data_IF_482929066207
#
_entry.id   IF_482929066207
#
_cell.length_a   1.000
_cell.length_b   1.000
_cell.length_c   1.000
_cell.angle_alpha   90.00
_cell.angle_beta   90.00
_cell.angle_gamma   90.00
#
_symmetry.space_group_name_H-M   'P 1'
#
loop_
_entity.id
_entity.type
_entity.pdbx_description
1 polymer ?
#
# COMPACT_ATOMS: atom_id res chain seq x y z
N UNK A 1 31.64 -49.97 -33.09
CA UNK A 1 33.27 -49.93 -34.03
C UNK A 1 33.02 -48.36 -34.38
N UNK A 2 34.26 -47.94 -33.38
CA UNK A 2 35.40 -47.09 -34.03
C UNK A 2 35.45 -45.51 -34.23
N UNK A 3 36.11 -45.02 -33.65
CA UNK A 3 37.28 -43.94 -34.00
C UNK A 3 36.81 -42.94 -34.30
N UNK A 4 37.24 -41.81 -34.04
CA UNK A 4 38.19 -40.88 -34.38
C UNK A 4 38.83 -39.97 -33.31
N UNK A 5 40.08 -40.41 -32.17
CA UNK A 5 40.64 -39.46 -31.80
C UNK A 5 41.22 -38.35 -32.24
N UNK A 6 41.82 -37.12 -31.78
CA UNK A 6 42.67 -36.36 -31.43
C UNK A 6 42.47 -35.23 -32.58
N UNK A 7 42.35 -34.20 -32.15
CA UNK A 7 43.78 -33.60 -31.61
C UNK A 7 43.48 -31.96 -30.22
N UNK A 8 44.72 -32.40 -29.52
CA UNK A 8 44.78 -31.49 -28.54
C UNK A 8 45.85 -30.63 -28.87
N UNK A 9 45.19 -29.41 -28.59
CA UNK A 9 46.68 -28.12 -29.53
C UNK A 9 46.72 -27.59 -27.74
N UNK A 10 48.01 -28.08 -27.14
CA UNK A 10 48.46 -26.88 -26.43
C UNK A 10 49.05 -25.96 -26.39
N UNK A 11 48.12 -24.85 -26.21
CA UNK A 11 49.22 -23.09 -26.07
C UNK A 11 48.52 -22.55 -24.95
N UNK A 12 49.78 -22.99 -23.73
CA UNK A 12 49.34 -22.28 -22.55
C UNK A 12 49.14 -20.70 -22.31
N UNK A 13 48.36 -20.43 -22.17
CA UNK A 13 47.81 -19.06 -21.90
C UNK A 13 47.30 -18.89 -20.61
N UNK A 14 48.57 -18.53 -19.79
CA UNK A 14 48.86 -18.35 -18.43
C UNK A 14 47.81 -16.68 -17.72
N UNK A 15 46.40 -16.84 -17.66
CA UNK A 15 45.64 -15.97 -17.05
C UNK A 15 46.82 -15.26 -15.99
N UNK A 16 47.19 -13.99 -15.20
CA UNK A 16 47.80 -13.80 -13.93
C UNK A 16 46.59 -13.59 -13.26
N UNK A 17 46.79 -14.16 -12.15
CA UNK A 17 46.39 -14.35 -10.77
C UNK A 17 45.20 -12.78 -10.40
N UNK A 18 45.55 -12.28 -11.07
CA UNK A 18 45.39 -10.71 -10.39
C UNK A 18 43.71 -10.01 -11.40
N UNK A 19 43.07 -10.47 -12.50
CA UNK A 19 41.91 -10.51 -12.81
C UNK A 19 41.00 -10.76 -11.66
N UNK A 20 41.12 -12.02 -11.29
CA UNK A 20 40.20 -12.62 -9.81
C UNK A 20 39.49 -11.87 -8.64
N UNK A 21 40.28 -10.51 -8.40
CA UNK A 21 40.27 -9.71 -7.00
C UNK A 21 39.10 -8.51 -7.43
N UNK A 22 39.14 -8.47 -8.91
CA UNK A 22 38.06 -7.18 -9.23
C UNK A 22 36.99 -7.39 -9.15
N UNK A 23 36.39 -8.94 -9.23
CA UNK A 23 34.61 -9.22 -9.23
C UNK A 23 34.71 -9.88 -8.14
N UNK A 24 34.73 -9.36 -6.97
CA UNK A 24 34.21 -10.13 -5.74
C UNK A 24 34.12 -8.55 -4.72
N UNK A 25 34.18 -6.91 -5.39
CA UNK A 25 34.08 -5.98 -4.76
C UNK A 25 32.88 -5.32 -4.81
N UNK A 26 31.70 -5.93 -5.93
CA UNK A 26 30.24 -5.77 -6.32
C UNK A 26 29.73 -5.98 -5.49
N UNK A 27 29.23 -6.27 -4.40
CA UNK A 27 27.95 -6.61 -4.11
C UNK A 27 27.78 -6.92 -2.57
N UNK A 28 28.41 -5.83 -2.21
CA UNK A 28 28.59 -5.47 -0.86
C UNK A 28 27.67 -3.46 -0.65
N UNK A 29 26.33 -4.20 -1.57
CA UNK A 29 25.34 -3.28 -1.35
C UNK A 29 25.11 -2.98 0.19
N UNK A 30 25.05 -2.11 1.11
CA UNK A 30 24.59 -2.36 2.59
C UNK A 30 23.22 -1.87 2.16
N UNK A 31 22.46 -3.49 2.19
CA UNK A 31 21.00 -3.50 2.57
C UNK A 31 21.00 -2.49 3.90
N UNK A 32 20.23 -0.93 3.70
CA UNK A 32 20.10 0.07 5.04
C UNK A 32 18.86 -1.05 5.76
N UNK A 33 19.21 -1.94 6.12
CA UNK A 33 18.35 -2.53 7.39
C UNK A 33 17.69 -1.11 7.78
N UNK A 34 16.26 -1.51 7.97
CA UNK A 34 15.38 -0.15 9.19
C UNK A 34 15.87 -0.67 10.38
N UNK A 35 16.61 0.49 10.80
CA UNK A 35 16.99 0.51 12.32
C UNK A 35 16.28 -0.72 12.57
N UNK A 36 16.57 -1.99 13.25
CA UNK A 36 15.84 -2.42 15.05
C UNK A 36 15.16 -1.25 15.80
N UNK A 37 14.63 -0.46 15.83
CA UNK A 37 14.15 0.11 16.96
C UNK A 37 13.26 -0.51 17.83
N UNK A 38 13.71 -0.95 18.73
CA UNK A 38 13.19 -1.55 19.79
C UNK A 38 11.28 -1.10 20.38
N UNK A 39 10.78 -1.78 19.24
CA UNK A 39 8.92 -0.95 19.67
C UNK A 39 8.18 -1.89 20.26
N UNK A 40 8.03 -1.10 21.62
CA UNK A 40 7.55 -1.70 22.73
C UNK A 40 6.03 -1.98 22.07
N UNK A 41 5.54 -3.10 22.17
CA UNK A 41 3.96 -3.53 21.87
C UNK A 41 3.03 -2.88 22.66
N UNK A 42 1.77 -1.97 21.91
CA UNK A 42 1.10 -1.24 22.56
C UNK A 42 -0.22 -2.17 22.79
N UNK A 43 -0.86 -2.02 24.62
CA UNK A 43 -1.99 -2.34 24.71
C UNK A 43 -2.85 -1.66 25.08
N UNK A 44 -4.30 -2.33 24.73
CA UNK A 44 -5.29 -1.13 24.39
C UNK A 44 -6.93 -2.23 24.57
N UNK A 45 -7.64 -2.12 25.68
CA UNK A 45 -8.33 -2.90 25.20
C UNK A 45 -9.98 -2.09 24.28
N UNK A 46 -9.62 -1.44 24.00
CA UNK A 46 -10.38 -0.84 22.43
C UNK A 46 -9.73 -0.10 22.07
N UNK A 47 -10.39 0.44 20.65
CA UNK A 47 -9.76 1.34 19.53
C UNK A 47 -9.98 2.62 20.43
N UNK A 48 -10.60 3.50 20.94
CA UNK A 48 -10.78 4.41 21.64
C UNK A 48 -9.44 4.95 22.98
N UNK A 49 -9.29 3.49 23.40
CA UNK A 49 -8.42 3.51 23.90
C UNK A 49 -6.63 3.82 23.24
N UNK A 50 -6.81 2.81 22.50
CA UNK A 50 -5.39 3.05 21.69
C UNK A 50 -5.09 4.11 20.77
N UNK A 51 -6.63 5.26 20.30
CA UNK A 51 -6.35 6.30 19.78
C UNK A 51 -5.90 7.25 20.57
N UNK A 52 -6.73 7.88 21.82
CA UNK A 52 -6.03 8.22 23.19
C UNK A 52 -4.52 7.86 23.15
N UNK A 53 -3.60 6.87 23.40
CA UNK A 53 -2.90 6.30 23.50
C UNK A 53 -1.66 6.86 22.71
N UNK A 54 -1.94 6.43 21.23
CA UNK A 54 -0.98 7.11 19.80
C UNK A 54 -0.90 8.65 19.95
N UNK A 55 -2.33 9.21 20.14
CA UNK A 55 -2.93 10.65 20.37
C UNK A 55 -1.99 11.80 20.96
N UNK A 56 -1.72 10.93 22.15
CA UNK A 56 -0.93 11.35 23.37
C UNK A 56 0.99 11.70 23.47
N UNK A 57 1.26 11.20 22.45
CA UNK A 57 2.52 10.59 22.33
C UNK A 57 3.23 11.48 20.86
N UNK A 58 4.40 11.86 20.84
CA UNK A 58 5.11 11.56 19.44
C UNK A 58 4.78 10.78 18.32
N UNK A 59 4.52 10.97 17.60
CA UNK A 59 4.28 10.09 16.22
C UNK A 59 5.11 9.35 15.87
N UNK A 60 5.68 8.23 15.91
CA UNK A 60 6.09 7.17 15.19
C UNK A 60 5.91 6.02 14.37
N UNK A 61 6.29 5.89 13.12
CA UNK A 61 6.44 5.25 12.38
C UNK A 61 6.91 4.10 12.65
N UNK A 62 7.74 4.06 13.24
CA UNK A 62 8.07 2.30 13.72
C UNK A 62 7.02 1.37 14.44
N UNK A 63 6.32 2.29 15.03
CA UNK A 63 4.81 1.68 16.25
C UNK A 63 4.24 0.87 14.92
N UNK A 64 4.07 0.98 13.68
CA UNK A 64 3.37 0.89 12.96
C UNK A 64 3.62 -0.55 12.15
N UNK A 65 5.24 -0.81 12.35
CA UNK A 65 6.02 -2.10 11.88
C UNK A 65 5.35 -2.94 12.48
N UNK A 66 4.87 -3.11 13.83
CA UNK A 66 3.83 -4.17 14.43
C UNK A 66 2.66 -4.36 14.22
N UNK A 67 2.33 -5.61 14.48
CA UNK A 67 0.53 -5.94 14.51
C UNK A 67 -0.13 -5.07 15.84
N UNK A 68 -0.68 -4.57 15.38
CA UNK A 68 -1.94 -4.08 16.65
C UNK A 68 -2.46 -4.71 17.57
N UNK A 69 -2.82 -4.58 18.11
CA UNK A 69 -2.87 -5.27 19.75
C UNK A 69 -4.55 -5.68 19.38
N UNK A 70 -4.97 -5.58 18.69
CA UNK A 70 -6.36 -6.56 18.68
C UNK A 70 -6.84 -7.72 17.69
N UNK A 71 -7.18 -8.39 18.08
CA UNK A 71 -7.81 -10.02 16.87
C UNK A 71 -8.53 -9.36 15.93
N UNK A 72 -8.27 -10.29 15.00
CA UNK A 72 -8.76 -9.53 13.93
C UNK A 72 -10.13 -11.06 13.43
N UNK A 73 -11.23 -10.43 12.89
CA UNK A 73 -12.53 -11.30 12.21
C UNK A 73 -12.25 -11.26 11.13
N UNK A 74 -11.92 -12.19 10.28
CA UNK A 74 -11.73 -12.55 8.79
C UNK A 74 -12.97 -13.26 8.12
N UNK A 75 -13.44 -12.84 7.03
CA UNK A 75 -15.15 -13.38 6.06
C UNK A 75 -14.10 -12.77 4.99
N UNK A 76 -14.18 -14.00 3.98
CA UNK A 76 -13.36 -14.22 2.69
C UNK A 76 -14.79 -14.36 1.98
N UNK A 77 -14.45 -14.10 0.42
CA UNK A 77 -15.22 -14.48 -0.58
C UNK A 77 -16.71 -13.99 -1.02
N UNK A 78 -16.44 -12.62 -0.29
CA UNK A 78 -18.36 -11.79 -0.08
C UNK A 78 -18.85 -11.48 -1.00
N UNK A 79 -19.74 -11.77 -1.60
CA UNK A 79 -20.39 -10.67 -2.66
C UNK A 79 -20.63 -9.56 -2.55
N UNK A 80 -20.51 -8.12 -2.76
CA UNK A 80 -21.20 -7.15 -2.43
C UNK A 80 -22.06 -6.80 -3.61
N UNK A 81 -23.52 -6.73 -3.55
CA UNK A 81 -24.59 -6.21 -4.64
C UNK A 81 -24.74 -4.38 -4.75
N UNK A 82 -23.81 -4.20 -5.85
CA UNK A 82 -23.74 -2.63 -5.56
C UNK A 82 -25.23 -2.34 -6.44
N UNK A 83 -25.52 -2.69 -7.35
CA UNK A 83 -26.65 -2.08 -8.47
C UNK A 83 -27.08 -3.90 -9.27
N UNK A 84 -27.67 -3.75 -9.74
CA UNK A 84 -28.81 -4.62 -10.75
C UNK A 84 -27.48 -5.33 -11.97
N UNK A 85 -26.31 -4.62 -12.04
CA UNK A 85 -25.22 -5.00 -12.93
C UNK A 85 -24.08 -4.71 -12.58
N UNK A 86 -23.69 -4.68 -11.20
CA UNK A 86 -22.44 -4.55 -10.17
C UNK A 86 -22.61 -5.19 -8.82
N UNK A 87 -21.75 -6.54 -9.08
CA UNK A 87 -21.47 -6.94 -7.92
C UNK A 87 -19.84 -6.90 -7.88
N UNK A 88 -19.91 -6.58 -6.29
CA UNK A 88 -18.00 -6.61 -5.75
C UNK A 88 -17.87 -7.52 -5.16
N UNK A 89 -16.76 -8.61 -5.51
CA UNK A 89 -16.19 -9.49 -4.52
C UNK A 89 -15.03 -8.73 -3.44
N UNK A 90 -15.48 -9.64 -2.33
CA UNK A 90 -14.37 -8.82 -1.26
C UNK A 90 -14.42 -9.44 -0.24
N UNK A 91 -13.09 -9.33 0.14
CA UNK A 91 -12.26 -10.03 1.86
C UNK A 91 -12.63 -8.91 2.65
N UNK A 92 -13.34 -8.89 4.18
CA UNK A 92 -13.65 -8.01 5.39
C UNK A 92 -12.87 -8.82 6.18
N UNK A 93 -12.14 -7.87 6.81
CA UNK A 93 -11.20 -7.72 8.13
C UNK A 93 -11.70 -6.90 9.21
N UNK A 94 -12.41 -7.29 10.17
CA UNK A 94 -13.06 -6.79 11.03
C UNK A 94 -12.15 -6.72 12.70
N UNK A 95 -11.77 -5.18 12.98
CA UNK A 95 -11.34 -5.06 14.41
C UNK A 95 -12.41 -6.08 15.29
N UNK A 96 -11.52 -6.97 16.04
CA UNK A 96 -12.78 -7.70 17.20
C UNK A 96 -13.25 -6.82 18.44
N UNK A 97 -12.40 -5.81 18.71
CA UNK A 97 -12.67 -5.03 19.63
C UNK A 97 -13.13 -3.98 19.10
N UNK A 98 -13.52 -3.58 18.03
CA UNK A 98 -14.82 -2.46 17.74
C UNK A 98 -16.10 -2.68 17.20
N UNK A 99 -16.98 -2.05 18.33
CA UNK A 99 -17.99 -2.22 17.94
C UNK A 99 -18.94 -1.03 16.77
N UNK A 100 -17.84 -0.11 16.45
CA UNK A 100 -18.58 0.60 15.62
C UNK A 100 -17.04 1.10 15.02
N UNK A 101 -16.63 0.99 13.80
CA UNK A 101 -15.07 1.66 13.34
C UNK A 101 -14.64 1.94 11.88
N UNK A 102 -14.34 2.72 11.53
CA UNK A 102 -13.32 3.25 10.33
C UNK A 102 -13.40 2.35 9.16
N UNK A 103 -13.87 2.01 7.98
CA UNK A 103 -13.59 1.25 7.05
C UNK A 103 -12.96 1.88 5.57
N UNK A 104 -12.11 0.98 5.46
CA UNK A 104 -10.82 1.44 5.18
C UNK A 104 -10.58 -0.23 3.66
N UNK A 105 -10.87 0.67 2.44
CA UNK A 105 -11.13 -0.11 1.36
C UNK A 105 -10.20 -0.05 0.38
N UNK A 106 -9.20 -1.09 0.28
CA UNK A 106 -8.05 -1.70 -0.37
C UNK A 106 -8.33 -2.23 -1.82
N UNK A 107 -7.78 -1.45 -2.73
CA UNK A 107 -8.12 -2.02 -4.01
C UNK A 107 -6.86 -2.20 -4.89
N UNK A 108 -6.81 -3.39 -5.55
CA UNK A 108 -5.43 -3.86 -6.15
C UNK A 108 -5.11 -3.20 -7.75
N UNK A 109 -3.74 -3.41 -8.37
CA UNK A 109 -3.58 -2.85 -9.58
C UNK A 109 -3.71 -3.71 -10.42
N UNK A 110 -3.04 -3.56 -11.67
CA UNK A 110 -3.53 -4.23 -13.25
C UNK A 110 -2.95 -5.98 -12.63
N UNK A 111 -3.71 -6.63 -13.58
CA UNK A 111 -3.03 -8.10 -13.08
C UNK A 111 -2.65 -8.87 -11.42
N UNK A 112 -3.69 -7.85 -10.17
CA UNK A 112 -3.98 -8.40 -9.30
C UNK A 112 -4.90 -8.72 -8.74
N UNK A 113 -5.44 -8.82 -7.36
CA UNK A 113 -6.42 -9.07 -6.59
C UNK A 113 -7.17 -8.70 -5.43
N UNK A 114 -7.90 -9.14 -4.76
CA UNK A 114 -7.93 -9.19 -3.01
C UNK A 114 -6.97 -9.30 -2.44
N UNK A 115 -6.19 -10.67 -2.40
CA UNK A 115 -5.58 -11.28 -1.87
C UNK A 115 -4.48 -10.96 -2.06
N UNK A 116 -3.91 -10.06 -2.60
CA UNK A 116 -2.02 -9.27 -2.70
C UNK A 116 -2.42 -7.99 -1.48
N UNK A 117 -3.64 -7.98 -1.22
CA UNK A 117 -3.68 -6.53 0.00
C UNK A 117 -4.71 -7.50 0.89
N UNK A 118 -4.43 -8.66 0.92
CA UNK A 118 -4.85 -9.18 2.54
C UNK A 118 -4.51 -8.94 3.69
N UNK A 119 -2.83 -9.05 3.97
CA UNK A 119 -2.59 -8.52 4.86
C UNK A 119 -2.51 -7.22 5.44
N UNK A 120 -2.36 -6.11 4.46
CA UNK A 120 -2.68 -5.16 4.41
C UNK A 120 -3.89 -4.77 5.60
N UNK A 121 -4.85 -5.14 4.98
CA UNK A 121 -6.45 -5.17 5.46
C UNK A 121 -6.54 -5.74 6.61
N UNK A 122 -6.32 -6.74 6.79
CA UNK A 122 -5.94 -6.98 8.28
C UNK A 122 -5.33 -6.56 9.14
N UNK A 123 -3.89 -6.16 8.69
CA UNK A 123 -3.33 -5.29 9.92
C UNK A 123 -3.88 -3.74 9.98
N UNK A 124 -4.35 -3.08 9.66
CA UNK A 124 -5.13 -2.16 9.39
C UNK A 124 -6.76 -2.47 10.71
N UNK A 125 -6.93 -3.72 10.31
CA UNK A 125 -8.18 -4.27 11.30
C UNK A 125 -7.41 -4.41 12.88
N UNK A 126 -6.14 -4.81 12.86
CA UNK A 126 -5.26 -4.76 13.80
C UNK A 126 -5.37 -3.61 14.80
N UNK A 127 -5.19 -2.61 13.94
CA UNK A 127 -5.10 -0.92 14.83
C UNK A 127 -6.34 -0.66 14.76
N UNK A 128 -7.62 -1.18 14.99
CA UNK A 128 -8.51 -0.81 15.22
C UNK A 128 -9.80 -0.34 14.26
N UNK A 129 -8.81 -0.39 12.85
CA UNK A 129 -10.02 0.19 11.93
C UNK A 129 -10.93 -1.33 11.27
N UNK A 130 -11.23 -1.30 10.66
CA UNK A 130 -11.85 -2.30 9.55
C UNK A 130 -11.25 -1.94 7.91
N UNK A 131 -10.61 -3.43 7.59
CA UNK A 131 -9.80 -3.73 6.10
C UNK A 131 -10.96 -4.38 5.14
N UNK A 132 -11.41 -3.74 4.23
CA UNK A 132 -11.99 -4.39 2.99
C UNK A 132 -11.09 -4.42 1.78
N UNK A 133 -10.52 -5.56 1.17
CA UNK A 133 -9.44 -5.88 0.05
C UNK A 133 -10.80 -6.60 -0.81
N UNK A 134 -11.21 -5.73 -2.25
CA UNK A 134 -12.19 -5.75 -2.99
C UNK A 134 -11.66 -6.06 -4.52
N UNK A 135 -12.40 -7.07 -5.45
CA UNK A 135 -11.69 -7.09 -6.86
C UNK A 135 -12.42 -6.01 -7.62
N UNK A 136 -11.76 -5.17 -8.44
CA UNK A 136 -12.96 -4.85 -9.27
C UNK A 136 -13.08 -5.18 -10.59
N UNK A 137 -14.54 -5.04 -10.95
CA UNK A 137 -14.96 -5.94 -11.80
C UNK A 137 -14.82 -6.15 -13.16
N UNK A 138 -13.71 -5.15 -13.64
CA UNK A 138 -13.24 -5.25 -14.92
C UNK A 138 -11.67 -4.88 -14.70
N UNK A 139 -10.91 -5.67 -15.98
CA UNK A 139 -9.61 -5.68 -15.51
C UNK A 139 -9.16 -4.46 -16.83
N UNK A 140 -8.91 -3.39 -16.51
CA UNK A 140 -8.30 -2.30 -17.54
C UNK A 140 -8.97 -0.80 -17.68
N UNK A 141 -10.09 -0.66 -17.74
CA UNK A 141 -11.01 0.60 -17.71
C UNK A 141 -10.87 1.18 -16.17
N UNK A 142 -9.68 1.31 -15.53
CA UNK A 142 -9.31 2.49 -14.20
C UNK A 142 -10.19 3.25 -13.97
N UNK A 143 -10.81 4.25 -14.89
CA UNK A 143 -11.69 5.58 -14.95
C UNK A 143 -13.00 4.89 -14.36
N UNK A 144 -12.90 4.07 -15.02
CA UNK A 144 -14.53 3.10 -15.23
C UNK A 144 -14.58 2.57 -14.09
N UNK A 145 -14.05 2.01 -13.50
CA UNK A 145 -13.46 1.30 -12.29
C UNK A 145 -13.36 2.32 -11.18
N UNK A 146 -12.89 3.67 -11.23
CA UNK A 146 -13.52 4.97 -10.41
C UNK A 146 -15.20 5.02 -10.09
N UNK A 147 -15.53 5.06 -10.69
CA UNK A 147 -17.30 4.87 -10.73
C UNK A 147 -17.93 3.86 -10.31
N UNK A 148 -17.54 2.88 -10.69
CA UNK A 148 -17.77 1.49 -9.48
C UNK A 148 -17.54 1.78 -8.07
N UNK A 149 -16.12 2.06 -7.91
CA UNK A 149 -15.72 2.08 -6.46
C UNK A 149 -16.71 3.42 -6.03
N UNK A 150 -16.83 4.33 -6.28
CA UNK A 150 -17.88 5.35 -5.81
C UNK A 150 -19.17 4.97 -5.94
N UNK A 151 -19.78 4.11 -6.74
CA UNK A 151 -20.81 3.58 -6.69
C UNK A 151 -21.28 2.45 -5.39
N UNK A 152 -19.99 1.41 -4.94
CA UNK A 152 -19.46 1.15 -3.69
C UNK A 152 -19.68 1.47 -2.59
N UNK A 153 -18.88 2.88 -2.28
CA UNK A 153 -19.28 3.80 -1.25
C UNK A 153 -20.66 3.95 -0.99
N UNK A 154 -20.96 4.69 -2.18
CA UNK A 154 -22.67 5.26 -1.82
C UNK A 154 -23.16 3.90 -1.44
N UNK A 155 -23.27 2.64 -2.13
CA UNK A 155 -24.28 1.10 -1.72
C UNK A 155 -24.26 1.17 0.18
N UNK A 156 -22.75 1.38 0.43
CA UNK A 156 -22.56 1.00 1.61
C UNK A 156 -22.93 2.32 2.51
N UNK A 157 -22.80 3.01 2.50
CA UNK A 157 -23.58 4.69 3.12
C UNK A 157 -25.13 4.64 3.24
N UNK A 158 -25.39 3.68 1.87
CA UNK A 158 -27.16 3.70 1.91
C UNK A 158 -27.37 2.24 3.02
N UNK A 159 -26.52 1.48 3.04
CA UNK A 159 -27.46 0.41 3.35
C UNK A 159 -25.63 -0.51 3.74
N UNK A 160 -25.54 -0.14 5.32
CA UNK A 160 -24.67 -0.70 6.09
C UNK A 160 -24.67 -2.42 6.21
N UNK A 161 -25.49 -2.67 6.09
CA UNK A 161 -25.61 -4.25 6.53
C UNK A 161 -25.46 -4.90 5.41
N UNK A 162 -24.84 -4.43 4.03
CA UNK A 162 -24.68 -4.98 3.21
C UNK A 162 -23.79 -6.25 3.57
N UNK A 163 -22.11 -5.68 4.47
CA UNK A 163 -21.40 -5.91 4.64
C UNK A 163 -21.01 -6.69 6.28
N UNK A 164 -21.49 -5.38 7.01
CA UNK A 164 -21.48 -5.66 8.54
C UNK A 164 -22.07 -4.16 8.96
N UNK A 165 -22.72 -3.98 10.21
CA UNK A 165 -23.13 -3.33 10.89
C UNK A 165 -22.03 -2.78 11.95
N UNK A 166 -21.08 -2.90 12.16
CA UNK A 166 -19.73 -2.47 12.71
C UNK A 166 -18.66 -1.31 11.69
N UNK A 167 -19.35 -1.25 10.44
CA UNK A 167 -18.57 -0.33 9.81
C UNK A 167 -19.34 0.76 9.90
N UNK A 168 -18.30 2.06 10.12
CA UNK A 168 -18.62 3.44 10.15
C UNK A 168 -18.17 3.82 8.69
N UNK A 169 -19.56 3.80 8.15
CA UNK A 169 -19.78 4.41 6.57
C UNK A 169 -19.74 6.00 6.35
N UNK A 170 -19.37 6.68 7.71
CA UNK A 170 -19.10 7.54 7.69
C UNK A 170 -17.67 8.48 7.37
N UNK A 171 -16.97 7.13 7.78
CA UNK A 171 -15.17 7.40 8.14
C UNK A 171 -14.93 5.91 6.99
N UNK A 172 -14.81 6.68 5.73
CA UNK A 172 -14.69 5.02 5.05
C UNK A 172 -13.39 6.41 4.07
N UNK A 173 -12.19 5.63 4.12
CA UNK A 173 -10.88 6.11 3.46
C UNK A 173 -10.42 4.79 2.26
N UNK A 174 -10.32 5.44 0.91
CA UNK A 174 -10.09 4.73 0.01
C UNK A 174 -8.34 4.49 -0.16
N UNK A 175 -7.90 3.49 -0.38
CA UNK A 175 -6.81 3.00 -0.66
C UNK A 175 -6.32 2.13 -2.21
N UNK A 176 -5.72 2.64 -2.66
CA UNK A 176 -5.32 1.84 -3.95
C UNK A 176 -3.85 1.78 -4.38
N UNK A 177 -3.65 0.73 -5.05
CA UNK A 177 -2.52 0.11 -5.81
C UNK A 177 -1.97 0.56 -7.36
N UNK A 178 -0.71 1.04 -7.83
CA UNK A 178 -0.84 0.99 -9.31
C UNK A 178 -1.86 1.58 -10.07
N UNK A 179 -2.40 1.05 -10.71
CA UNK A 179 -3.58 1.78 -11.65
C UNK A 179 -4.19 1.28 -10.54
N UNK A 180 -5.02 0.53 -9.51
CA UNK A 180 -5.95 0.96 -8.80
C UNK A 180 -6.15 1.86 -7.99
N UNK A 181 -4.96 3.05 -7.71
CA UNK A 181 -4.63 4.17 -7.51
C UNK A 181 -5.19 5.57 -8.74
N UNK A 182 -4.83 4.95 -9.59
CA UNK A 182 -6.10 5.89 -10.72
C UNK A 182 -7.54 5.71 -10.22
N UNK A 183 -7.62 4.27 -9.97
CA UNK A 183 -9.03 4.23 -9.92
C UNK A 183 -10.03 5.04 -8.38
N UNK A 184 -8.75 5.40 -7.42
CA UNK A 184 -9.00 5.46 -6.45
C UNK A 184 -9.02 6.92 -6.63
N UNK A 185 -8.13 7.24 -7.53
CA UNK A 185 -8.51 8.94 -7.35
C UNK A 185 -9.70 9.49 -8.36
N UNK A 186 -9.95 8.48 -9.20
CA UNK A 186 -11.02 8.85 -10.42
C UNK A 186 -12.57 9.19 -8.98
N UNK A 187 -12.60 8.17 -8.43
CA UNK A 187 -13.76 8.16 -7.52
C UNK A 187 -13.74 9.61 -6.57
N UNK A 188 -12.32 9.64 -5.98
CA UNK A 188 -12.83 11.15 -5.07
C UNK A 188 -13.11 12.12 -5.99
N UNK A 189 -12.22 12.43 -7.32
CA UNK A 189 -12.61 13.26 -8.31
C UNK A 189 -13.71 13.05 -9.06
N UNK A 190 -14.41 12.18 -8.65
CA UNK A 190 -15.97 12.37 -9.11
C UNK A 190 -17.01 12.07 -7.78
N UNK A 191 -16.20 12.87 -6.39
CA UNK A 191 -17.02 13.35 -5.16
C UNK A 191 -17.80 11.53 -4.63
N UNK A 192 -16.86 10.92 -4.86
CA UNK A 192 -16.66 9.87 -3.32
C UNK A 192 -16.56 10.09 -2.32
N UNK A 193 -18.02 10.16 -1.09
CA UNK A 193 -17.89 10.69 0.07
C UNK A 193 -17.06 9.52 0.92
N UNK A 194 -15.90 9.78 0.53
CA UNK A 194 -14.55 9.04 1.69
C UNK A 194 -13.74 10.51 2.50
N UNK A 195 -13.48 10.09 3.64
CA UNK A 195 -12.52 11.07 4.39
C UNK A 195 -10.87 11.45 3.77
N UNK A 196 -10.51 10.92 3.08
CA UNK A 196 -9.14 10.32 2.12
C UNK A 196 -9.01 9.64 1.13
N UNK A 197 -8.17 9.74 0.88
CA UNK A 197 -7.02 8.62 -0.05
C UNK A 197 -5.91 8.21 0.24
N UNK A 198 -5.06 7.14 0.27
CA UNK A 198 -3.83 6.81 0.15
C UNK A 198 -3.29 5.99 -0.86
N UNK A 199 -2.64 6.58 -1.70
CA UNK A 199 -1.89 5.87 -3.07
C UNK A 199 -0.90 5.18 -3.27
N UNK A 200 -0.77 3.85 -3.24
CA UNK A 200 0.47 3.01 -2.92
C UNK A 200 1.27 2.89 -4.21
N UNK A 201 2.09 3.69 -4.51
CA UNK A 201 2.78 3.65 -5.95
C UNK A 201 1.96 3.85 -7.04
N UNK A 202 1.30 5.10 -6.94
CA UNK A 202 0.57 4.99 -7.96
C UNK A 202 0.72 4.86 -9.37
N UNK A 203 0.43 4.40 -10.39
CA UNK A 203 0.15 4.28 -11.80
C UNK A 203 -0.56 5.29 -12.36
N UNK A 204 -0.60 6.63 -13.03
CA UNK A 204 -1.62 7.37 -13.52
C UNK A 204 -1.96 6.98 -15.03
N UNK A 205 -3.12 6.85 -15.69
CA UNK A 205 -3.40 6.43 -16.45
C UNK A 205 -4.89 7.16 -16.89
N UNK A 206 -5.04 7.64 -18.65
CA UNK A 206 -5.98 7.79 -18.81
C UNK A 206 -6.14 9.33 -19.22
N UNK A 207 -6.65 9.90 -20.03
CA UNK A 207 -6.65 11.33 -20.35
C UNK A 207 -7.31 12.53 -19.59
N UNK A 208 -8.43 11.88 -18.89
CA UNK A 208 -9.52 12.27 -17.95
C UNK A 208 -8.73 12.52 -16.41
N UNK A 209 -7.65 11.49 -15.92
CA UNK A 209 -7.11 11.32 -14.87
C UNK A 209 -6.68 13.04 -14.37
N UNK A 210 -6.52 13.85 -15.42
CA UNK A 210 -5.61 15.30 -14.67
C UNK A 210 -6.81 16.09 -14.02
N UNK A 211 -8.14 15.91 -14.91
CA UNK A 211 -9.33 17.09 -14.89
C UNK A 211 -9.94 16.59 -13.23
N UNK A 212 -10.09 14.92 -13.43
CA UNK A 212 -10.68 14.56 -12.12
C UNK A 212 -9.44 14.44 -10.63
N UNK A 213 -8.32 14.25 -11.14
CA UNK A 213 -7.27 15.11 -9.48
C UNK A 213 -7.55 16.27 -8.95
N UNK A 214 -7.56 17.23 -10.19
CA UNK A 214 -8.07 18.71 -10.15
C UNK A 214 -9.45 18.84 -9.17
N UNK A 215 -10.47 17.93 -9.21
CA UNK A 215 -11.58 18.26 -8.44
C UNK A 215 -11.38 17.46 -6.89
N UNK A 216 -10.46 16.75 -6.50
CA UNK A 216 -10.20 15.99 -5.18
C UNK A 216 -10.16 17.09 -4.19
N UNK A 217 -11.05 17.01 -3.25
CA UNK A 217 -11.25 17.91 -2.16
C UNK A 217 -10.59 17.45 -0.86
N UNK A 218 -10.39 16.07 -0.43
CA UNK A 218 -10.05 15.82 0.81
C UNK A 218 -8.78 15.30 0.58
N UNK A 219 -7.64 15.02 1.75
CA UNK A 219 -6.73 14.55 1.87
C UNK A 219 -6.22 13.44 0.86
N UNK A 220 -5.12 13.25 0.66
CA UNK A 220 -4.56 12.15 0.27
C UNK A 220 -3.08 12.66 0.25
N UNK A 221 -2.93 11.01 0.53
CA UNK A 221 -1.42 10.47 0.77
C UNK A 221 -0.83 9.97 -0.14
N UNK A 222 0.11 9.94 -1.17
CA UNK A 222 0.91 9.30 -1.75
C UNK A 222 2.21 8.67 -1.54
N UNK A 223 2.31 7.55 -1.53
CA UNK A 223 3.47 6.49 -0.80
C UNK A 223 4.06 5.84 -2.30
N UNK A 224 5.04 6.59 -2.76
CA UNK A 224 6.18 5.75 -3.91
C UNK A 224 6.98 4.86 -3.28
N UNK A 225 7.08 3.80 -4.39
CA UNK A 225 8.65 2.72 -4.10
C UNK A 225 9.76 3.59 -4.88
N UNK A 226 11.08 3.25 -4.53
CA UNK A 226 12.05 4.09 -5.00
C UNK A 226 12.16 3.34 -6.32
N UNK A 227 11.78 2.21 -7.24
CA UNK A 227 11.75 1.75 -8.19
C UNK A 227 11.25 2.80 -9.21
N UNK A 228 11.89 3.00 -10.47
CA UNK A 228 11.57 3.74 -11.92
C UNK A 228 11.25 2.96 -12.42
N UNK A 229 10.26 2.71 -12.79
CA UNK A 229 9.73 1.89 -13.96
C UNK A 229 8.38 2.19 -14.51
N UNK A 230 8.04 2.18 -15.45
CA UNK A 230 6.63 2.31 -16.47
C UNK A 230 5.44 2.16 -15.94
N UNK A 231 5.09 1.70 -15.69
CA UNK A 231 3.85 2.61 -15.24
C UNK A 231 3.73 4.17 -14.33
N UNK A 232 5.28 3.67 -13.50
CA UNK A 232 4.63 4.73 -12.62
C UNK A 232 5.66 6.23 -12.55
N UNK A 233 6.54 6.11 -13.77
CA UNK A 233 6.91 7.55 -13.59
C UNK A 233 6.07 8.69 -13.73
N UNK A 234 5.01 8.41 -14.04
CA UNK A 234 4.11 9.81 -13.58
C UNK A 234 3.49 9.46 -12.42
N UNK A 235 3.84 9.64 -11.60
CA UNK A 235 3.31 9.27 -10.17
C UNK A 235 3.46 10.62 -9.77
N UNK A 236 4.26 11.13 -10.29
CA UNK A 236 4.21 12.98 -10.07
C UNK A 236 2.90 13.54 -10.28
N UNK A 237 2.03 13.37 -11.28
CA UNK A 237 1.05 13.78 -11.30
C UNK A 237 0.01 13.98 -10.31
N UNK A 238 -0.56 13.22 -9.01
CA UNK A 238 -1.12 13.47 -8.34
C UNK A 238 -0.76 14.09 -7.27
N UNK A 239 0.44 14.40 -6.89
CA UNK A 239 1.01 15.45 -6.38
C UNK A 239 0.51 16.88 -6.91
N UNK A 240 0.77 16.87 -8.44
CA UNK A 240 0.83 18.11 -9.46
C UNK A 240 -0.65 18.76 -9.50
N UNK A 241 -1.71 17.75 -9.69
CA UNK A 241 -2.68 18.22 -10.14
C UNK A 241 -3.89 18.30 -9.01
N UNK A 242 -3.57 17.29 -7.79
CA UNK A 242 -4.40 17.51 -6.58
C UNK A 242 -4.35 19.06 -5.84
N UNK A 243 -5.52 19.67 -5.41
CA UNK A 243 -4.85 21.54 -4.79
C UNK A 243 -4.34 21.56 -4.04
N UNK A 244 -5.06 21.02 -3.15
CA UNK A 244 -5.05 20.99 -1.71
C UNK A 244 -4.96 19.36 -0.91
N UNK A 245 -4.13 19.94 0.39
CA UNK A 245 -4.36 18.63 1.16
C UNK A 245 -3.38 17.50 0.69
N UNK A 246 -2.59 17.25 0.15
CA UNK A 246 -1.29 16.36 -0.92
C UNK A 246 -0.21 16.02 0.18
N UNK A 247 -0.01 14.57 0.49
CA UNK A 247 1.44 14.80 0.84
C UNK A 247 1.84 13.72 0.02
N UNK A 248 3.22 13.95 -0.28
CA UNK A 248 3.86 12.67 -1.32
C UNK A 248 5.16 12.46 -0.15
N UNK A 249 5.30 10.87 -0.26
CA UNK A 249 6.48 10.68 -0.32
C UNK A 249 7.37 9.28 -0.53
N UNK A 250 8.38 8.96 -1.27
CA UNK A 250 8.80 7.67 -1.43
C UNK A 250 9.66 6.75 -0.31
N UNK A 251 9.62 5.57 -0.04
CA UNK A 251 10.37 4.57 0.62
C UNK A 251 11.71 4.09 -0.25
N UNK A 252 12.76 4.29 0.36
CA UNK A 252 14.00 4.03 -0.45
C UNK A 252 13.95 2.24 -0.59
N UNK A 253 15.00 1.87 -1.67
CA UNK A 253 15.86 0.37 -1.77
C UNK A 253 14.16 -0.25 -1.72
N UNK A 254 12.96 -0.31 -2.88
CA UNK A 254 11.45 -0.52 -2.51
C UNK A 254 11.19 -0.59 -4.38
N UNK A 255 10.71 -1.57 -4.22
CA UNK A 255 9.79 -2.42 -5.36
C UNK A 255 8.30 -1.67 -5.54
N UNK A 256 8.14 -1.97 -6.53
CA UNK A 256 6.88 -1.38 -7.40
C UNK A 256 5.92 -2.43 -6.27
N UNK A 257 6.38 -3.69 -6.24
CA UNK A 257 5.27 -4.60 -5.92
C UNK A 257 5.58 -5.04 -4.49
N UNK A 258 6.64 -4.25 -3.78
CA UNK A 258 6.53 -4.49 -2.38
C UNK A 258 5.54 -3.37 -1.42
N UNK A 259 4.65 -2.40 -2.70
CA UNK A 259 3.34 -1.99 -1.96
C UNK A 259 2.28 -2.69 -1.94
N UNK A 260 2.56 -4.03 -2.01
CA UNK A 260 1.46 -5.35 -1.92
C UNK A 260 1.57 -6.39 -0.84
N UNK A 261 0.99 -6.57 -0.29
CA UNK A 261 1.40 -7.79 1.18
C UNK A 261 0.30 -8.74 1.04
N UNK A 262 0.22 -10.01 0.63
CA UNK A 262 1.26 -10.75 0.25
C UNK A 262 1.42 -10.64 -1.42
N UNK A 263 2.81 -10.10 -1.56
CA UNK A 263 3.14 -9.47 -2.89
C UNK A 263 2.64 -10.73 -3.81
N UNK A 264 2.60 -10.87 -5.76
CA UNK A 264 2.46 -11.73 -5.99
C UNK A 264 3.99 -12.41 -5.92
N UNK A 265 4.60 -11.77 -6.15
CA UNK A 265 6.20 -12.56 -5.93
C UNK A 265 6.07 -13.22 -4.98
N UNK A 266 5.95 -13.06 -4.05
CA UNK A 266 5.63 -14.04 -2.17
C UNK A 266 4.85 -14.79 -2.71
N UNK A 267 4.00 -15.13 -3.97
CA UNK A 267 3.04 -16.57 -4.46
C UNK A 267 3.65 -17.47 -5.44
N UNK A 268 4.04 -16.73 -6.11
CA UNK A 268 5.38 -16.93 -7.59
C UNK A 268 6.48 -17.21 -7.26
N UNK A 269 6.94 -16.95 -6.06
CA UNK A 269 8.54 -17.49 -6.23
C UNK A 269 9.18 -17.82 -5.17
N UNK A 270 9.25 -18.99 -5.41
CA UNK A 270 10.74 -19.69 -4.38
C UNK A 270 11.90 -19.45 -5.21
N UNK A 271 11.67 -18.45 -6.40
CA UNK A 271 12.86 -17.69 -6.88
C UNK A 271 12.52 -16.59 -7.56
N UNK A 272 13.87 -16.36 -6.73
CA UNK A 272 14.50 -14.70 -6.80
C UNK A 272 13.81 -13.57 -5.63
N UNK A 273 13.58 -13.99 -4.71
CA UNK A 273 13.28 -12.56 -3.71
C UNK A 273 14.19 -11.55 -3.16
N UNK A 274 14.44 -10.48 -3.49
CA UNK A 274 15.37 -10.07 -2.57
C UNK A 274 15.09 -10.42 -1.15
N UNK A 275 16.20 -10.54 -0.24
CA UNK A 275 16.25 -10.72 1.10
C UNK A 275 15.74 -9.89 1.69
N UNK A 276 15.43 -8.49 1.48
CA UNK A 276 14.44 -7.68 1.86
C UNK A 276 13.28 -7.05 1.72
N UNK A 277 12.77 -7.97 1.17
CA UNK A 277 11.35 -7.66 0.19
C UNK A 277 10.40 -7.59 1.58
N UNK A 278 10.25 -8.64 2.39
CA UNK A 278 9.62 -8.53 3.85
C UNK A 278 9.81 -6.97 4.55
N UNK A 279 10.60 -6.36 4.78
CA UNK A 279 10.89 -5.36 5.35
C UNK A 279 10.47 -4.01 4.61
N UNK A 280 10.38 -3.93 3.08
CA UNK A 280 10.04 -3.12 2.57
C UNK A 280 8.39 -2.93 2.57
N UNK A 281 7.97 -4.01 2.37
CA UNK A 281 6.33 -4.71 2.05
C UNK A 281 5.85 -4.14 3.52
N UNK A 282 6.71 -4.62 4.75
CA UNK A 282 6.22 -3.78 5.71
C UNK A 282 6.18 -1.84 5.81
N UNK A 283 7.05 -1.76 5.19
CA UNK A 283 7.55 -0.33 5.22
C UNK A 283 6.28 0.20 5.05
N UNK A 284 5.69 -0.02 3.75
CA UNK A 284 4.94 0.65 3.06
C UNK A 284 3.42 0.42 3.98
N UNK A 285 3.30 -0.88 4.72
CA UNK A 285 1.95 -1.34 5.56
C UNK A 285 1.61 -0.24 6.63
N UNK A 286 3.38 0.17 6.84
CA UNK A 286 3.43 0.89 8.38
C UNK A 286 2.78 2.44 7.91
N UNK A 287 3.41 3.01 6.56
CA UNK A 287 2.95 4.13 5.86
C UNK A 287 1.64 4.05 5.93
N UNK A 288 1.50 3.51 4.90
CA UNK A 288 -0.50 3.10 5.13
C UNK A 288 -1.24 2.85 6.43
N UNK A 289 -0.94 2.37 7.19
CA UNK A 289 -1.18 2.32 8.26
C UNK A 289 -1.42 3.75 9.33
N UNK A 290 -0.51 4.60 9.09
CA UNK A 290 0.12 6.01 10.27
C UNK A 290 -1.10 7.08 8.92
N UNK A 291 -0.81 6.94 8.11
CA UNK A 291 -2.05 7.88 6.78
C UNK A 291 -3.19 7.02 7.42
N UNK A 292 -3.76 6.17 7.27
CA UNK A 292 -5.28 6.34 7.18
C UNK A 292 -5.55 5.84 8.99
N UNK A 293 -4.87 6.07 9.46
CA UNK A 293 -5.33 6.28 11.37
C UNK A 293 -5.18 7.65 11.11
N UNK A 294 -4.50 8.61 10.52
CA UNK A 294 -4.58 10.10 10.92
C UNK A 294 -5.63 10.77 10.23
N UNK A 295 -6.36 10.23 8.80
CA UNK A 295 -7.69 10.50 8.27
C UNK A 295 -8.72 9.90 9.12
N UNK A 296 -8.68 8.72 9.40
CA UNK A 296 -9.42 7.90 10.52
C UNK A 296 -10.08 8.72 11.98
N UNK A 297 -8.91 9.69 12.54
CA UNK A 297 -9.06 10.14 13.53
C UNK A 297 -9.22 11.25 13.87
N UNK A 298 -7.88 12.30 12.66
CA UNK A 298 -8.44 13.50 12.70
C UNK A 298 -8.52 14.84 11.73
N UNK A 299 -8.73 13.39 10.59
CA UNK A 299 -9.53 13.77 9.20
C UNK A 299 -8.46 14.78 8.30
N UNK A 300 -7.20 14.22 8.84
CA UNK A 300 -5.89 14.98 8.04
C UNK A 300 -4.51 14.20 7.87
N UNK A 301 -3.49 14.85 7.38
CA UNK A 301 -2.18 14.21 6.80
C UNK A 301 -1.48 14.27 7.72
N UNK A 302 -1.91 14.90 9.09
CA UNK A 302 -0.83 15.74 10.26
C UNK A 302 0.05 14.79 11.20
N UNK A 303 -0.75 13.78 11.50
CA UNK A 303 -0.53 12.44 11.87
C UNK A 303 0.46 11.74 11.60
N UNK A 304 0.23 11.21 9.99
CA UNK A 304 1.02 10.18 9.14
C UNK A 304 2.17 10.99 9.33
N UNK A 305 2.59 12.55 8.58
CA UNK A 305 3.40 13.62 8.13
C UNK A 305 4.31 13.53 9.53
N UNK A 306 3.86 13.73 10.80
CA UNK A 306 4.48 14.26 12.09
C UNK A 306 5.38 12.07 12.22
N UNK A 307 4.57 11.34 12.25
CA UNK A 307 5.28 9.95 11.72
C UNK A 307 6.32 9.31 11.02
N UNK A 308 6.44 10.25 10.30
CA UNK A 308 7.59 9.71 8.99
C UNK A 308 8.57 10.67 9.06
N UNK A 309 9.25 11.66 10.41
CA UNK A 309 9.90 12.63 10.39
C UNK A 309 11.13 11.45 10.79
N UNK A 310 10.70 10.54 11.54
CA UNK A 310 11.98 9.52 11.99
C UNK A 310 12.34 8.68 10.92
N UNK A 311 11.91 8.53 10.08
CA UNK A 311 11.91 7.65 8.83
C UNK A 311 13.13 8.61 7.85
N UNK A 312 12.17 10.25 7.53
CA UNK A 312 13.03 10.70 7.03
C UNK A 312 14.50 10.99 7.30
N UNK A 313 14.62 11.07 8.79
CA UNK A 313 16.22 11.42 9.53
C UNK A 313 16.94 10.56 9.49
N UNK A 314 16.39 9.13 8.90
CA UNK A 314 17.15 8.11 9.10
C UNK A 314 17.78 8.15 7.44
N UNK A 315 17.00 8.43 6.59
CA UNK A 315 16.77 8.31 4.80
C UNK A 315 15.89 6.97 4.68
N UNK A 316 15.23 6.61 5.29
CA UNK A 316 14.24 5.53 4.97
C UNK A 316 13.78 6.20 3.91
N UNK A 317 12.59 7.33 4.39
CA UNK A 317 12.28 8.25 3.72
C UNK A 317 12.70 9.19 2.42
N UNK A 318 12.18 9.59 1.72
CA UNK A 318 12.64 10.70 0.88
C UNK A 318 12.04 11.35 -0.66
N UNK A 319 12.06 12.30 -1.24
CA UNK A 319 11.16 12.91 -1.91
C UNK A 319 9.76 13.46 -0.98
N UNK A 320 10.15 13.67 0.65
CA UNK A 320 9.08 13.87 0.89
C UNK A 320 8.43 15.92 0.76
N UNK A 321 6.92 15.77 0.51
CA UNK A 321 6.79 16.91 -0.13
C UNK A 321 5.33 16.90 0.04
N UNK A 322 4.50 18.80 0.72
CA UNK A 322 3.66 18.58 0.83
C UNK A 322 2.59 19.79 0.36
N UNK A 323 1.44 20.05 0.62
CA UNK A 323 0.43 21.38 0.28
C UNK A 323 -0.87 20.82 1.13
#
# INVERSE_FOLDING_TARGET
>A
MREILSTIDRSGLRIPALLLIAFTMYSVGCARRFPATEVTPIKAANPAELQRHLLSRKPDIAQFRLRGPFAVIERRDLEIPVSPDLTVEADLYLCAAARRGPLIIVLHGYDNSKEDHAFQAMHLASWGMHGIAINLPKHGPWIANGRSLAALVEALQRTPQLVDNRLDVDKIILVGHSFGATAVAAALGEGARALGGVLLDPAGIGRQLPQLLRRITVPVMVIGADEDIWPTRNRGQFYRFIPAAVGEISIRDTLHQDAQYPSQYTLRAFQDQPEDSEEAQIAFVSALTASAFGLATIGSLDYAWASFENGLNQGIFFNARRK
#
